data_IF_968825146534
#
_entry.id   IF_968825146534
#
_cell.length_a   1.000
_cell.length_b   1.000
_cell.length_c   1.000
_cell.angle_alpha   90.00
_cell.angle_beta   90.00
_cell.angle_gamma   90.00
#
_symmetry.space_group_name_H-M   'P 1'
#
loop_
_entity.id
_entity.type
_entity.pdbx_description
1 polymer ?
#
# COMPACT_ATOMS: atom_id res chain seq x y z
N UNK A 1 3.09 -13.28 23.04
CA UNK A 1 2.54 -12.85 21.95
C UNK A 1 2.54 -14.41 20.99
N UNK A 2 1.33 -15.28 20.64
CA UNK A 2 1.49 -16.36 19.68
C UNK A 2 2.21 -16.67 18.90
N UNK A 3 2.80 -17.92 18.58
CA UNK A 3 3.54 -17.67 17.01
C UNK A 3 3.03 -17.68 15.85
N UNK A 4 2.17 -17.70 15.98
CA UNK A 4 0.70 -17.22 15.07
C UNK A 4 0.38 -15.91 14.19
N UNK A 5 0.27 -15.03 15.79
CA UNK A 5 -0.08 -14.04 15.71
C UNK A 5 1.36 -12.85 15.30
N UNK A 6 2.59 -13.77 15.96
CA UNK A 6 3.77 -12.72 15.15
C UNK A 6 3.77 -13.55 13.64
N UNK A 7 3.63 -14.32 12.94
CA UNK A 7 4.04 -15.16 11.79
C UNK A 7 2.27 -13.98 10.91
N UNK A 8 1.17 -13.77 11.29
CA UNK A 8 0.51 -12.78 10.57
C UNK A 8 1.05 -11.86 10.88
N UNK A 9 1.36 -11.32 11.79
CA UNK A 9 2.18 -9.56 11.88
C UNK A 9 3.21 -9.45 10.21
N UNK A 10 4.36 -10.11 10.47
CA UNK A 10 5.15 -10.46 9.92
C UNK A 10 4.65 -10.35 8.04
N UNK A 11 3.80 -11.45 8.23
CA UNK A 11 3.14 -11.87 6.89
C UNK A 11 2.51 -10.42 6.04
N UNK A 12 1.50 -10.06 6.67
CA UNK A 12 0.42 -8.66 6.66
C UNK A 12 2.36 -6.92 6.53
N UNK A 13 2.91 -7.26 7.14
CA UNK A 13 3.79 -6.04 7.21
C UNK A 13 4.83 -6.13 5.68
N UNK A 14 4.83 -7.49 5.17
CA UNK A 14 6.14 -7.44 4.52
C UNK A 14 5.31 -7.34 3.17
N UNK A 15 3.81 -8.18 2.89
CA UNK A 15 2.38 -7.98 2.26
C UNK A 15 2.57 -6.36 1.62
N UNK A 16 1.97 -5.41 2.94
CA UNK A 16 2.14 -4.12 2.66
C UNK A 16 3.21 -3.66 1.96
N UNK A 17 4.49 -3.88 2.65
CA UNK A 17 6.05 -3.42 1.80
C UNK A 17 5.80 -3.70 0.88
N UNK A 18 5.73 -4.80 0.09
CA UNK A 18 5.57 -5.44 -1.44
C UNK A 18 4.91 -4.43 -2.24
N UNK A 19 3.28 -4.10 -1.56
CA UNK A 19 2.47 -3.51 -2.58
C UNK A 19 3.14 -1.98 -2.80
N UNK A 20 3.32 -1.72 -1.79
CA UNK A 20 3.96 -0.51 -1.90
C UNK A 20 5.30 0.23 -2.92
N UNK A 21 5.55 -1.05 -2.75
CA UNK A 21 7.08 -1.41 -3.69
C UNK A 21 6.49 -1.00 -4.95
N UNK A 22 5.60 -1.99 -5.44
CA UNK A 22 5.22 -2.32 -6.29
C UNK A 22 4.70 -1.32 -7.68
N UNK A 23 3.63 -0.56 -6.58
CA UNK A 23 3.18 0.66 -6.57
C UNK A 23 3.96 1.91 -7.06
N UNK A 24 5.21 2.34 -6.18
CA UNK A 24 6.02 2.96 -6.71
C UNK A 24 6.83 2.40 -8.06
N UNK A 25 6.84 1.42 -8.16
CA UNK A 25 7.39 0.96 -9.28
C UNK A 25 6.52 1.30 -10.56
N UNK A 26 5.29 0.93 -10.69
CA UNK A 26 4.51 0.86 -11.35
C UNK A 26 4.18 2.32 -12.10
N UNK A 27 4.51 3.39 -10.74
CA UNK A 27 4.32 4.74 -11.25
C UNK A 27 5.20 5.38 -11.86
N UNK A 28 6.54 4.77 -11.53
CA UNK A 28 7.73 4.99 -12.58
C UNK A 28 7.80 4.57 -13.62
N UNK A 29 7.34 3.59 -13.84
CA UNK A 29 7.13 2.95 -15.17
C UNK A 29 6.01 3.70 -16.17
N UNK A 30 4.68 3.55 -15.75
CA UNK A 30 3.63 5.17 -16.38
C UNK A 30 4.24 6.34 -16.22
N UNK A 31 4.31 6.64 -15.18
CA UNK A 31 4.99 8.32 -16.08
C UNK A 31 6.29 8.17 -16.80
N UNK A 32 7.01 7.27 -16.92
CA UNK A 32 8.03 7.41 -18.02
C UNK A 32 7.08 7.08 -19.14
N UNK A 33 6.46 6.00 -19.57
CA UNK A 33 5.27 5.89 -20.31
C UNK A 33 4.68 7.03 -20.85
N UNK A 34 3.73 7.75 -20.26
CA UNK A 34 3.20 8.94 -20.47
C UNK A 34 4.11 10.14 -20.62
N UNK A 35 5.36 10.22 -20.52
CA UNK A 35 6.28 11.43 -20.71
C UNK A 35 6.38 11.35 -22.67
N UNK A 36 7.02 10.10 -22.62
CA UNK A 36 7.24 9.15 -23.41
C UNK A 36 5.73 10.25 -24.94
N UNK A 37 4.73 9.35 -24.61
CA UNK A 37 3.51 9.43 -25.22
C UNK A 37 3.32 11.05 -25.52
N UNK A 38 3.67 11.83 -24.25
CA UNK A 38 3.04 12.71 -24.45
C UNK A 38 4.37 14.00 -25.52
N UNK A 39 4.83 13.32 -25.47
CA UNK A 39 6.12 14.48 -26.30
C UNK A 39 6.53 15.46 -25.63
N UNK A 40 7.24 16.56 -26.17
CA UNK A 40 8.03 17.73 -25.52
C UNK A 40 7.27 18.74 -26.41
N UNK A 41 5.82 18.82 -26.34
CA UNK A 41 4.93 20.15 -26.81
C UNK A 41 3.57 19.58 -27.13
N UNK A 42 2.86 21.06 -27.09
CA UNK A 42 1.02 21.38 -27.23
C UNK A 42 0.36 20.37 -28.16
N UNK A 43 0.97 19.79 -28.80
CA UNK A 43 0.16 18.27 -29.12
C UNK A 43 1.28 17.16 -30.16
N UNK A 44 1.38 16.13 -29.18
CA UNK A 44 2.60 15.38 -29.63
C UNK A 44 2.30 14.51 -30.53
N UNK A 45 0.75 14.79 -30.94
CA UNK A 45 0.49 13.82 -32.47
C UNK A 45 -0.01 14.93 -33.75
N UNK A 46 0.33 16.31 -33.28
CA UNK A 46 -0.55 17.58 -34.25
C UNK A 46 -2.13 17.75 -33.83
N UNK A 47 -2.29 18.93 -34.31
CA UNK A 47 -3.70 19.32 -34.18
C UNK A 47 -4.82 18.49 -35.21
N UNK A 48 -4.34 17.50 -36.00
CA UNK A 48 -5.09 16.75 -36.90
C UNK A 48 -6.60 16.50 -36.09
N UNK A 49 -7.44 15.81 -36.71
CA UNK A 49 -8.49 14.59 -35.89
C UNK A 49 -7.73 13.41 -34.52
N UNK A 50 -6.50 12.91 -35.93
CA UNK A 50 -6.12 11.96 -35.36
C UNK A 50 -5.25 12.40 -34.02
N UNK A 51 -4.75 13.56 -34.45
CA UNK A 51 -3.89 14.18 -32.76
C UNK A 51 -4.56 14.15 -31.94
N UNK A 52 -5.93 14.87 -31.84
CA UNK A 52 -6.45 14.92 -30.45
C UNK A 52 -7.35 13.72 -30.16
N UNK A 53 -7.49 12.72 -31.13
CA UNK A 53 -8.23 11.26 -30.53
C UNK A 53 -6.87 10.82 -29.68
N UNK A 54 -5.28 11.01 -30.07
CA UNK A 54 -4.48 10.62 -29.06
C UNK A 54 -4.46 11.02 -28.17
N UNK A 55 -4.18 12.30 -27.84
CA UNK A 55 -4.26 13.14 -27.12
C UNK A 55 -5.15 12.67 -25.66
N UNK A 56 -6.33 12.62 -26.26
CA UNK A 56 -7.70 12.05 -25.39
C UNK A 56 -7.57 10.49 -24.90
N UNK A 57 -6.62 9.50 -25.69
CA UNK A 57 -6.20 8.40 -25.54
C UNK A 57 -4.96 8.60 -24.32
N UNK A 58 -4.14 9.65 -24.32
CA UNK A 58 -3.24 9.92 -23.43
C UNK A 58 -3.91 10.10 -21.60
N UNK A 59 -4.63 10.76 -21.98
CA UNK A 59 -5.31 11.97 -20.84
C UNK A 59 -6.36 10.14 -19.94
N UNK A 60 -6.71 9.68 -20.78
CA UNK A 60 -7.38 8.52 -20.32
C UNK A 60 -6.55 7.49 -19.84
N UNK A 61 -5.37 6.85 -21.12
CA UNK A 61 -4.26 6.48 -19.80
C UNK A 61 -3.84 7.08 -18.60
N UNK A 62 -3.41 7.98 -18.42
CA UNK A 62 -3.09 8.98 -17.76
C UNK A 62 -4.09 8.74 -16.23
N UNK A 63 -5.41 9.26 -16.13
CA UNK A 63 -6.68 8.70 -15.29
C UNK A 63 -6.31 7.12 -14.95
N UNK A 64 -5.98 6.31 -15.97
CA UNK A 64 -5.97 5.00 -15.56
C UNK A 64 -5.17 4.34 -14.49
N UNK A 65 -4.01 4.78 -15.72
CA UNK A 65 -2.34 4.64 -14.66
C UNK A 65 -2.49 5.62 -13.29
N UNK A 66 -3.08 6.63 -12.90
CA UNK A 66 -3.26 7.34 -11.91
C UNK A 66 -4.29 6.61 -11.00
N UNK A 67 -5.25 5.63 -11.51
CA UNK A 67 -6.25 5.49 -10.57
C UNK A 67 -5.63 3.82 -10.03
N UNK A 68 -4.64 3.24 -11.01
CA UNK A 68 -4.14 1.70 -10.42
C UNK A 68 -3.62 1.93 -9.57
N UNK A 69 -1.98 2.86 -9.86
CA UNK A 69 -1.59 3.11 -8.57
C UNK A 69 -2.12 3.70 -7.23
N UNK A 70 -3.08 4.59 -7.81
CA UNK A 70 -3.83 4.97 -5.80
C UNK A 70 -4.37 3.65 -5.56
N UNK A 71 -5.11 2.68 -5.91
CA UNK A 71 -5.48 1.40 -5.27
C UNK A 71 -4.52 0.60 -4.96
N UNK A 72 -3.24 0.28 -5.90
CA UNK A 72 -2.16 -0.46 -5.19
C UNK A 72 -1.93 0.18 -4.15
N UNK A 73 -1.24 1.34 -3.81
CA UNK A 73 -0.91 2.19 -3.03
C UNK A 73 -1.61 2.03 -1.38
N UNK A 74 -2.79 2.44 -1.82
CA UNK A 74 -4.03 2.27 -0.87
C UNK A 74 -4.02 1.30 0.08
N UNK A 75 -4.25 -0.17 -0.71
CA UNK A 75 -4.37 -1.33 -0.63
C UNK A 75 -2.95 -1.81 0.31
N UNK A 76 -1.68 -1.19 -0.35
CA UNK A 76 -0.36 -1.40 0.47
C UNK A 76 -0.66 -0.84 2.07
N UNK A 77 -0.96 0.56 2.10
CA UNK A 77 -1.10 1.01 3.37
C UNK A 77 -2.19 0.56 4.16
N UNK A 78 -3.19 -0.03 3.55
CA UNK A 78 -4.50 -0.62 4.35
C UNK A 78 -3.94 -1.66 5.50
N UNK A 79 -3.03 -2.98 4.37
CA UNK A 79 -2.19 -3.90 4.85
C UNK A 79 -1.36 -3.73 5.84
N UNK A 80 -0.37 -2.74 5.82
CA UNK A 80 0.33 -2.40 6.91
C UNK A 80 -0.11 -1.85 8.15
N UNK A 81 -1.52 -0.92 8.08
CA UNK A 81 -2.85 -0.58 9.14
C UNK A 81 -3.38 -1.84 10.07
N UNK A 82 -3.56 -2.72 8.96
CA UNK A 82 -4.23 -4.33 9.58
C UNK A 82 -2.71 -4.66 10.59
N UNK A 83 -1.72 -4.80 9.82
CA UNK A 83 -0.56 -5.09 10.80
C UNK A 83 -0.48 -4.30 12.21
N UNK A 84 0.31 -3.09 11.74
CA UNK A 84 -0.04 -2.31 12.91
C UNK A 84 -1.16 -2.64 14.03
N UNK A 85 -2.35 -2.43 13.68
CA UNK A 85 -3.39 -2.35 14.46
C UNK A 85 -3.71 -4.14 15.34
N UNK A 86 -3.20 -5.01 14.75
CA UNK A 86 -3.06 -6.07 15.32
C UNK A 86 -1.86 -6.67 16.38
N UNK A 87 -0.70 -5.56 16.09
CA UNK A 87 0.55 -5.46 16.63
C UNK A 87 0.16 -4.90 17.78
N UNK A 88 -0.59 -3.52 18.28
CA UNK A 88 -1.51 -2.91 19.31
C UNK A 88 -2.51 -3.67 19.95
N UNK A 89 -3.34 -4.17 19.39
CA UNK A 89 -4.17 -4.90 20.28
C UNK A 89 -3.89 -6.51 20.78
N UNK A 90 -2.73 -6.93 20.38
CA UNK A 90 -2.08 -7.70 20.64
C UNK A 90 -1.70 -7.18 22.04
N UNK A 91 -1.20 -6.39 22.23
CA UNK A 91 -0.14 -5.49 23.27
C UNK A 91 -1.23 -5.12 24.29
N UNK A 92 -2.50 -4.55 24.05
CA UNK A 92 -3.33 -4.40 24.85
C UNK A 92 -3.81 -5.22 25.78
N UNK A 93 -4.28 -6.65 24.97
CA UNK A 93 -4.31 -7.81 25.64
C UNK A 93 -3.81 -8.05 26.59
N UNK A 94 -2.37 -8.60 25.99
CA UNK A 94 -1.25 -9.10 27.07
C UNK A 94 -0.87 -7.79 28.32
N UNK A 95 -1.51 -6.58 28.58
CA UNK A 95 -1.64 -5.62 29.28
C UNK A 95 -2.56 -5.91 30.15
N UNK A 96 -3.85 -6.31 29.35
CA UNK A 96 -5.15 -6.74 30.14
C UNK A 96 -4.46 -7.83 31.07
N UNK A 97 -4.38 -9.42 30.39
CA UNK A 97 -4.16 -9.78 30.91
C UNK A 97 -3.03 -10.06 32.19
N UNK A 98 -1.95 -9.32 32.30
CA UNK A 98 -1.13 -8.77 33.17
C UNK A 98 -2.01 -8.26 34.38
N UNK A 99 -2.53 -7.65 34.43
CA UNK A 99 -3.01 -6.54 35.20
C UNK A 99 -4.22 -7.58 36.09
N UNK A 100 -4.69 -8.25 35.57
CA UNK A 100 -5.86 -9.53 36.14
C UNK A 100 -4.79 -10.22 36.66
N UNK A 101 -4.05 -11.17 36.43
CA UNK A 101 -2.95 -12.06 36.75
C UNK A 101 -2.50 -11.49 38.04
N UNK A 102 -2.59 -12.34 39.37
CA UNK A 102 -2.26 -11.76 40.76
C UNK A 102 -0.73 -12.27 40.42
N UNK A 103 0.14 -11.70 41.41
CA UNK A 103 1.75 -12.29 41.79
C UNK A 103 1.37 -13.02 42.50
N UNK A 104 1.74 -14.11 42.21
CA UNK A 104 1.63 -15.73 43.16
C UNK A 104 2.05 -15.22 44.12
N UNK A 105 1.40 -15.42 45.51
CA UNK A 105 2.33 -14.93 46.36
C UNK A 105 2.77 -16.37 46.79
N UNK A 106 4.13 -16.28 47.42
CA UNK A 106 4.74 -17.54 47.90
C UNK A 106 3.90 -18.34 48.95
N UNK A 107 3.55 -19.74 48.96
CA UNK A 107 3.13 -20.21 49.98
C UNK A 107 4.07 -20.50 50.50
N UNK A 108 4.09 -20.20 51.98
CA UNK A 108 5.07 -20.36 52.86
C UNK A 108 4.47 -21.63 53.54
N UNK A 109 5.65 -22.80 53.49
CA UNK A 109 5.56 -23.59 53.75
C UNK A 109 5.46 -23.84 55.63
#
# INVERSE_FOLDING_TARGET
MSEELRFDHASLNEAGRHLLDTADLFRRHTGNLLAVVHGTGGTAWGGSATGQDMDQLTELLHQACGRLHGNLYLTGEGVQTMAHTMRVNELDIQDTIQAITPASTPRKA
#
